data_IF_426202417938
#
_entry.id   IF_426202417938
#
_cell.length_a   1.000
_cell.length_b   1.000
_cell.length_c   1.000
_cell.angle_alpha   90.00
_cell.angle_beta   90.00
_cell.angle_gamma   90.00
#
_symmetry.space_group_name_H-M   'P 1'
#
loop_
_entity.id
_entity.type
_entity.pdbx_description
1 polymer ?
#
# COMPACT_ATOMS: atom_id res chain seq x y z
N UNK A 1 -8.75 10.90 -1.32
CA UNK A 1 -8.37 10.13 -0.55
C UNK A 1 -7.88 10.76 0.73
N UNK A 2 -7.25 11.55 0.94
CA UNK A 2 -6.41 12.10 1.99
C UNK A 2 -7.56 13.01 3.26
N UNK A 3 -8.87 13.21 2.62
CA UNK A 3 -9.60 13.96 3.62
C UNK A 3 -10.08 12.68 4.48
N UNK A 4 -10.67 11.52 3.43
CA UNK A 4 -10.91 10.80 4.03
C UNK A 4 -10.22 9.71 5.11
N UNK A 5 -8.98 9.89 5.71
CA UNK A 5 -7.92 9.19 5.79
C UNK A 5 -8.02 9.69 7.10
N UNK A 6 -7.95 10.94 6.98
CA UNK A 6 -7.98 12.08 8.21
C UNK A 6 -9.49 11.89 9.40
N UNK A 7 -10.02 11.70 8.48
CA UNK A 7 -11.85 11.62 9.06
C UNK A 7 -11.79 9.88 9.69
N UNK A 8 -11.54 9.05 9.11
CA UNK A 8 -11.82 7.42 9.26
C UNK A 8 -10.69 6.90 10.01
N UNK A 9 -9.49 7.48 10.01
CA UNK A 9 -8.33 6.33 10.47
C UNK A 9 -7.72 7.33 11.54
N UNK A 10 -7.22 5.96 12.37
CA UNK A 10 -6.61 6.29 14.12
C UNK A 10 -4.76 6.69 13.17
N UNK A 11 -4.66 7.84 14.02
CA UNK A 11 -3.22 7.80 14.13
C UNK A 11 -1.72 6.56 14.18
N UNK A 12 -2.23 5.87 15.05
CA UNK A 12 -1.52 4.34 15.20
C UNK A 12 -1.84 3.84 14.00
N UNK A 13 -2.89 4.14 13.33
CA UNK A 13 -3.34 2.59 11.73
C UNK A 13 -2.38 4.04 10.92
N UNK A 14 -2.10 5.09 10.71
CA UNK A 14 -1.30 5.14 9.75
C UNK A 14 0.12 5.03 9.48
N UNK A 15 0.10 5.06 11.24
CA UNK A 15 2.06 4.63 11.22
C UNK A 15 2.22 3.46 10.93
N UNK A 16 1.06 2.51 11.30
CA UNK A 16 1.35 1.04 10.86
C UNK A 16 1.28 1.03 9.17
N UNK A 17 0.68 1.57 9.06
CA UNK A 17 0.38 1.76 7.28
C UNK A 17 1.96 2.32 7.06
N UNK A 18 2.83 3.08 7.06
CA UNK A 18 3.83 3.69 6.64
C UNK A 18 4.73 2.42 7.27
N UNK A 19 4.82 1.82 8.03
CA UNK A 19 5.56 0.22 8.06
C UNK A 19 5.54 -0.53 6.79
N UNK A 20 4.33 -1.07 6.79
CA UNK A 20 4.04 -1.68 5.84
C UNK A 20 4.39 -1.48 4.06
N UNK A 21 4.42 0.01 4.43
CA UNK A 21 4.66 1.07 2.92
C UNK A 21 6.04 0.34 2.52
N UNK A 22 6.75 1.25 3.98
CA UNK A 22 8.63 0.40 3.75
C UNK A 22 8.51 -0.77 3.74
N UNK A 23 8.12 -1.81 4.00
CA UNK A 23 8.62 -3.26 3.57
C UNK A 23 7.69 -3.37 2.40
N UNK A 24 7.03 -3.04 1.79
CA UNK A 24 6.40 -3.31 0.43
C UNK A 24 7.67 -2.32 -0.28
N UNK A 25 8.15 -1.13 -0.18
CA UNK A 25 8.93 -0.26 -1.28
C UNK A 25 10.29 -1.07 -1.31
N UNK A 26 10.77 -2.21 -0.03
CA UNK A 26 11.94 -2.87 -0.08
C UNK A 26 11.70 -3.94 -0.54
N UNK A 27 10.89 -4.60 -0.42
CA UNK A 27 10.54 -6.15 -0.91
C UNK A 27 10.47 -5.46 -2.41
N UNK A 28 10.00 -5.02 -2.87
CA UNK A 28 9.63 -5.20 -4.73
C UNK A 28 10.56 -4.04 -5.11
N UNK A 29 11.27 -3.52 -4.86
CA UNK A 29 12.54 -2.17 -4.98
C UNK A 29 11.77 -1.64 -6.00
N UNK A 30 10.29 -0.63 -5.23
CA UNK A 30 9.97 -0.12 -6.14
C UNK A 30 10.31 1.37 -6.03
N UNK A 31 10.54 2.13 -7.15
CA UNK A 31 11.10 3.43 -7.38
C UNK A 31 9.41 4.36 -6.83
N UNK A 32 8.98 5.50 -5.92
CA UNK A 32 7.99 5.94 -5.67
C UNK A 32 7.70 6.97 -6.22
N UNK A 33 8.41 7.45 -7.82
CA UNK A 33 8.13 8.59 -8.51
C UNK A 33 7.76 7.44 -9.91
N UNK A 34 7.98 6.27 -9.47
CA UNK A 34 7.00 5.78 -10.78
C UNK A 34 5.48 5.32 -10.52
N UNK A 35 4.84 5.80 -11.60
CA UNK A 35 3.28 6.37 -11.57
C UNK A 35 2.87 4.26 -11.13
N UNK A 36 3.15 3.50 -11.30
CA UNK A 36 2.62 2.29 -11.33
C UNK A 36 2.75 1.81 -10.12
N UNK A 37 4.24 1.93 -9.62
CA UNK A 37 4.60 1.82 -8.28
C UNK A 37 3.74 2.47 -6.98
N UNK A 38 3.37 3.96 -7.22
CA UNK A 38 2.05 4.57 -6.77
C UNK A 38 1.05 4.20 -6.60
N UNK A 39 0.35 3.67 -7.59
CA UNK A 39 -0.88 3.11 -7.76
C UNK A 39 -1.04 1.53 -7.14
N UNK A 40 0.41 0.65 -7.06
CA UNK A 40 0.42 -0.17 -6.17
C UNK A 40 0.26 -0.34 -4.40
N UNK A 41 1.21 0.97 -4.06
CA UNK A 41 0.89 1.13 -2.74
C UNK A 41 -0.55 2.15 -2.16
N UNK A 42 -1.13 2.74 -3.48
CA UNK A 42 -2.18 3.42 -3.09
C UNK A 42 -3.10 2.48 -2.90
N UNK A 43 -3.12 1.01 -3.79
CA UNK A 43 -4.34 -0.14 -3.56
C UNK A 43 -4.08 -0.46 -2.22
N UNK A 44 -2.56 -1.21 -1.88
CA UNK A 44 -2.41 -1.48 -0.88
C UNK A 44 -2.81 -0.82 0.35
N UNK A 45 -2.76 0.50 0.46
CA UNK A 45 -2.87 1.38 1.71
C UNK A 45 -4.59 1.26 1.88
N UNK A 46 -5.07 1.56 0.59
CA UNK A 46 -6.71 1.67 0.72
C UNK A 46 -7.66 0.22 1.65
N UNK A 47 -6.67 -1.11 1.02
CA UNK A 47 -7.51 -2.21 1.09
C UNK A 47 -6.95 -2.20 2.65
N UNK A 48 -5.29 -1.85 3.45
CA UNK A 48 -4.65 -2.26 4.56
C UNK A 48 -5.81 -1.01 5.68
N UNK A 49 -5.92 0.15 5.17
CA UNK A 49 -6.69 1.00 6.06
C UNK A 49 -8.08 1.18 6.22
N UNK A 50 -8.69 0.87 5.53
CA UNK A 50 -10.14 0.81 5.04
C UNK A 50 -10.83 -0.65 5.55
N UNK A 51 -10.32 -1.60 5.35
CA UNK A 51 -10.66 -3.23 5.24
C UNK A 51 -11.88 -3.37 4.07
N UNK A 52 -11.76 -2.57 3.14
CA UNK A 52 -12.48 -2.30 1.67
C UNK A 52 -11.70 -3.39 1.05
N UNK A 53 -12.55 -4.63 1.61
CA UNK A 53 -12.02 -6.39 1.25
C UNK A 53 -11.51 -6.00 -0.67
N UNK A 54 -10.31 -6.08 -0.58
CA UNK A 54 -10.01 -7.26 -1.36
C UNK A 54 -8.76 -8.36 -0.64
N UNK A 55 -9.44 -8.91 0.14
CA UNK A 55 -8.89 -9.69 1.06
C UNK A 55 -7.96 -10.89 0.50
N UNK A 56 -7.80 -10.89 -1.13
CA UNK A 56 -7.71 -11.89 -2.10
C UNK A 56 -6.24 -11.79 -2.86
N UNK A 57 -5.85 -10.54 -2.90
CA UNK A 57 -4.85 -10.61 -4.52
C UNK A 57 -3.68 -9.43 -4.09
N UNK A 58 -3.23 -9.48 -2.87
CA UNK A 58 -1.77 -9.06 -2.40
C UNK A 58 -1.17 -10.41 -2.41
N UNK A 59 -1.07 -11.12 -3.43
CA UNK A 59 -0.27 -12.43 -3.52
C UNK A 59 1.32 -11.81 -3.08
N UNK A 60 1.88 -11.71 -2.15
CA UNK A 60 3.51 -11.74 -1.41
C UNK A 60 3.94 -12.61 -1.83
N UNK A 61 3.67 -13.91 -2.47
CA UNK A 61 4.26 -14.97 -2.71
C UNK A 61 4.96 -14.90 -4.36
N UNK A 62 4.16 -13.81 -5.08
CA UNK A 62 4.63 -13.36 -6.46
C UNK A 62 6.15 -12.12 -6.35
N UNK A 63 7.12 -13.14 -6.05
CA UNK A 63 7.98 -12.15 -6.49
C UNK A 63 8.31 -11.85 -8.46
N UNK A 64 7.31 -10.73 -8.32
CA UNK A 64 7.01 -10.05 -9.58
C UNK A 64 7.22 -8.48 -9.68
N UNK A 65 8.67 -8.46 -10.47
CA UNK A 65 8.76 -7.39 -10.97
C UNK A 65 7.79 -6.54 -11.01
N UNK A 66 7.58 -4.93 -10.67
CA UNK A 66 6.90 -4.29 -11.23
C UNK A 66 7.23 -4.27 -12.75
N UNK A 67 7.32 -4.84 -13.40
CA UNK A 67 7.87 -4.65 -14.96
C UNK A 67 7.19 -3.81 -15.37
N UNK A 68 8.31 -3.13 -15.97
CA UNK A 68 8.40 -1.55 -16.86
C UNK A 68 7.88 -2.82 -18.22
#
# INVERSE_FOLDING_TARGET
IGTRIVTEICRQCWADWGRQQTMLINHYGLDVMDPQARAFLTRNMSAFLFKTGAESDIDTSKQGTISH
#
